data_IF_271308525827
#
_entry.id   IF_271308525827
#
_cell.length_a   1.000
_cell.length_b   1.000
_cell.length_c   1.000
_cell.angle_alpha   90.00
_cell.angle_beta   90.00
_cell.angle_gamma   90.00
#
_symmetry.space_group_name_H-M   'P 1'
#
loop_
_entity.id
_entity.type
_entity.pdbx_description
1 polymer ?
#
# COMPACT_ATOMS: atom_id res chain seq x y z
N UNK A 1 -7.72 2.62 -40.77
CA UNK A 1 -8.00 1.94 -41.80
C UNK A 1 -9.78 2.40 -42.31
N UNK A 2 -10.08 3.30 -42.57
CA UNK A 2 -11.36 3.71 -43.12
C UNK A 2 -11.37 3.64 -44.63
N UNK A 3 -10.66 3.24 -45.00
CA UNK A 3 -10.89 2.54 -46.87
C UNK A 3 -11.70 1.13 -46.66
N UNK A 4 -11.82 0.22 -45.93
CA UNK A 4 -12.24 -0.75 -46.51
C UNK A 4 -13.33 -0.81 -45.75
N UNK A 5 -14.14 -0.03 -45.39
CA UNK A 5 -15.47 -0.54 -45.55
C UNK A 5 -16.33 0.98 -46.74
N UNK A 6 -15.38 1.47 -46.95
CA UNK A 6 -15.88 2.34 -48.53
C UNK A 6 -16.10 1.37 -49.42
N UNK A 7 -14.81 -0.10 -49.40
CA UNK A 7 -14.91 -0.93 -50.53
C UNK A 7 -16.25 -1.65 -50.76
N UNK A 8 -16.50 -2.55 -49.60
CA UNK A 8 -17.41 -3.49 -49.56
C UNK A 8 -18.57 -2.65 -49.65
N UNK A 9 -18.69 -1.58 -49.19
CA UNK A 9 -20.30 -1.22 -49.72
C UNK A 9 -20.23 -0.62 -51.17
N UNK A 10 -19.23 0.10 -51.77
CA UNK A 10 -19.33 -0.27 -52.98
C UNK A 10 -19.51 -1.30 -54.19
N UNK A 11 -18.65 -2.58 -53.49
CA UNK A 11 -19.02 -3.41 -53.82
C UNK A 11 -20.52 -4.20 -54.35
N UNK A 12 -21.00 -3.96 -53.06
CA UNK A 12 -22.51 -4.47 -52.86
C UNK A 12 -23.59 -3.43 -53.44
N UNK A 13 -23.30 -2.45 -53.89
CA UNK A 13 -23.89 -0.94 -54.44
C UNK A 13 -23.47 -1.50 -56.01
N UNK A 14 -22.86 -1.83 -56.55
CA UNK A 14 -22.67 -2.23 -57.76
C UNK A 14 -22.91 -3.46 -58.21
N UNK A 15 -23.63 -4.56 -57.47
CA UNK A 15 -23.96 -5.97 -57.52
C UNK A 15 -25.49 -5.64 -57.46
N UNK A 16 -26.03 -4.77 -56.68
CA UNK A 16 -27.67 -5.14 -56.43
C UNK A 16 -27.91 -3.74 -57.64
N UNK A 17 -27.08 -2.82 -58.46
CA UNK A 17 -27.33 -1.75 -59.37
C UNK A 17 -27.40 -2.95 -60.85
N UNK A 18 -26.09 -3.92 -60.67
CA UNK A 18 -26.48 -4.85 -61.83
C UNK A 18 -27.64 -5.67 -61.78
N UNK A 19 -28.47 -5.82 -60.44
CA UNK A 19 -29.63 -6.91 -60.49
C UNK A 19 -31.01 -6.42 -61.23
N UNK A 20 -31.17 -4.73 -61.24
CA UNK A 20 -32.25 -3.72 -61.20
C UNK A 20 -31.92 -3.16 -62.60
N UNK A 21 -30.82 -3.46 -63.45
CA UNK A 21 -31.28 -2.87 -65.09
C UNK A 21 -31.99 -3.27 -66.33
N UNK A 22 -32.62 -2.56 -66.55
CA UNK A 22 -33.49 -2.92 -67.47
C UNK A 22 -32.42 -3.59 -68.88
N UNK A 23 -33.10 -5.16 -69.15
CA UNK A 23 -32.07 -5.61 -70.18
C UNK A 23 -31.72 -4.84 -71.24
N UNK A 24 -32.40 -3.82 -71.98
CA UNK A 24 -31.97 -2.95 -72.98
C UNK A 24 -30.37 -2.78 -72.79
N UNK A 25 -30.51 -2.22 -71.61
CA UNK A 25 -29.32 -0.97 -71.39
C UNK A 25 -28.15 -2.09 -70.72
N UNK A 26 -28.17 -3.38 -70.44
CA UNK A 26 -27.33 -4.27 -70.03
C UNK A 26 -26.60 -5.19 -71.41
N UNK A 27 -26.81 -5.00 -72.30
CA UNK A 27 -26.40 -4.62 -73.68
C UNK A 27 -25.00 -4.10 -73.97
N UNK A 28 -25.45 -2.96 -74.19
CA UNK A 28 -24.45 -1.25 -74.18
C UNK A 28 -23.56 -1.57 -73.14
N UNK A 29 -23.58 -1.66 -72.08
CA UNK A 29 -22.78 -1.83 -70.88
C UNK A 29 -21.42 -2.81 -70.99
N UNK A 30 -21.66 -3.86 -71.79
CA UNK A 30 -21.17 -5.06 -72.17
C UNK A 30 -19.68 -3.96 -73.18
N UNK A 31 -19.80 -3.62 -73.80
CA UNK A 31 -18.94 -2.79 -75.00
C UNK A 31 -18.20 -2.08 -74.20
N UNK A 32 -17.88 -1.93 -72.88
CA UNK A 32 -17.10 -1.15 -71.69
C UNK A 32 -16.24 -1.94 -71.36
N UNK A 33 -15.02 -2.38 -71.88
CA UNK A 33 -14.31 -3.70 -71.29
C UNK A 33 -13.79 -3.76 -69.83
N UNK A 34 -13.60 -2.36 -69.36
CA UNK A 34 -13.82 -2.46 -67.62
C UNK A 34 -14.19 -3.44 -66.39
N UNK A 35 -15.44 -3.47 -67.13
CA UNK A 35 -17.06 -4.20 -66.00
C UNK A 35 -17.10 -5.81 -65.70
N UNK A 36 -16.14 -5.90 -67.15
CA UNK A 36 -15.25 -7.65 -66.91
C UNK A 36 -14.61 -7.53 -65.21
N UNK A 37 -13.55 -6.92 -64.57
CA UNK A 37 -13.04 -6.96 -63.58
C UNK A 37 -13.92 -6.85 -62.12
N UNK A 38 -14.89 -5.94 -62.28
CA UNK A 38 -15.72 -5.44 -61.01
C UNK A 38 -16.96 -6.36 -60.99
N UNK A 39 -17.56 -7.44 -61.58
CA UNK A 39 -19.04 -7.91 -61.47
C UNK A 39 -18.92 -9.21 -62.24
N UNK A 40 -18.54 -10.53 -61.10
CA UNK A 40 -18.99 -11.64 -62.30
C UNK A 40 -20.12 -12.53 -62.52
N UNK A 41 -21.00 -11.29 -62.75
CA UNK A 41 -22.34 -11.69 -63.55
C UNK A 41 -22.54 -11.39 -64.65
N UNK A 42 -21.66 -10.69 -65.30
CA UNK A 42 -22.16 -10.21 -66.60
C UNK A 42 -21.13 -11.11 -68.04
N UNK A 43 -20.06 -11.84 -67.70
CA UNK A 43 -19.54 -12.78 -68.19
C UNK A 43 -19.18 -14.19 -67.04
N UNK A 44 -20.23 -15.57 -67.42
CA UNK A 44 -20.06 -16.51 -66.67
C UNK A 44 -19.29 -17.32 -67.31
N UNK A 45 -19.07 -17.30 -68.50
CA UNK A 45 -18.31 -18.45 -69.59
C UNK A 45 -16.43 -18.16 -69.67
N UNK A 46 -16.48 -16.88 -69.32
CA UNK A 46 -14.60 -16.67 -69.71
C UNK A 46 -13.99 -17.08 -68.60
N UNK A 47 -14.63 -17.76 -67.31
CA UNK A 47 -13.73 -18.29 -66.11
C UNK A 47 -13.45 -19.49 -66.60
N UNK A 48 -14.16 -20.03 -67.14
CA UNK A 48 -13.67 -21.41 -67.11
C UNK A 48 -12.86 -21.77 -68.24
N UNK A 49 -12.13 -20.83 -69.10
CA UNK A 49 -10.81 -20.86 -70.07
C UNK A 49 -9.79 -20.11 -69.40
N UNK A 50 -9.70 -19.61 -68.47
CA UNK A 50 -8.69 -19.04 -67.83
C UNK A 50 -7.95 -19.85 -66.69
N UNK A 51 -9.02 -20.68 -66.38
CA UNK A 51 -8.35 -21.74 -65.50
C UNK A 51 -7.41 -22.37 -65.92
N UNK A 52 -6.30 -22.64 -67.02
CA UNK A 52 -5.20 -23.27 -67.72
C UNK A 52 -4.30 -22.35 -67.66
N UNK A 53 -3.89 -21.79 -66.87
CA UNK A 53 -2.03 -21.44 -66.62
C UNK A 53 -1.59 -22.56 -65.63
N UNK A 54 -0.67 -23.44 -65.99
CA UNK A 54 -0.12 -24.59 -64.89
C UNK A 54 0.54 -23.47 -63.67
N UNK A 55 -0.18 -23.91 -62.57
CA UNK A 55 0.05 -23.75 -61.09
C UNK A 55 0.35 -25.06 -60.57
N UNK A 56 1.68 -25.62 -60.91
CA UNK A 56 1.94 -26.89 -60.63
C UNK A 56 2.42 -27.28 -58.84
N UNK A 57 1.77 -25.91 -58.33
CA UNK A 57 1.86 -25.87 -56.50
C UNK A 57 0.76 -25.71 -55.50
N UNK A 58 -0.13 -25.52 -56.33
CA UNK A 58 -1.43 -25.15 -55.51
C UNK A 58 -2.05 -26.36 -54.82
N UNK A 59 -2.15 -27.39 -53.63
CA UNK A 59 -3.08 -27.93 -53.17
C UNK A 59 -3.68 -27.86 -52.41
N UNK A 60 -5.15 -27.86 -52.37
CA UNK A 60 -6.40 -27.89 -51.31
C UNK A 60 -7.37 -29.04 -50.55
N UNK A 61 -6.73 -29.00 -49.63
CA UNK A 61 -7.44 -30.36 -48.35
C UNK A 61 -8.59 -29.25 -47.52
N UNK A 62 -9.60 -30.67 -48.07
CA UNK A 62 -11.04 -30.08 -47.50
C UNK A 62 -10.70 -30.61 -45.89
N UNK A 63 -11.20 -29.47 -45.10
CA UNK A 63 -11.05 -30.19 -43.66
C UNK A 63 -12.69 -30.44 -43.22
N UNK A 64 -13.63 -29.48 -43.39
CA UNK A 64 -14.90 -29.65 -43.15
C UNK A 64 -15.72 -28.88 -43.72
N UNK A 65 -17.39 -29.41 -43.56
CA UNK A 65 -18.52 -29.32 -44.38
C UNK A 65 -19.67 -28.76 -43.31
N UNK A 66 -20.03 -27.64 -42.92
CA UNK A 66 -20.68 -27.25 -41.89
C UNK A 66 -22.41 -26.99 -42.71
N UNK A 67 -23.82 -26.90 -42.21
CA UNK A 67 -25.02 -25.99 -43.01
C UNK A 67 -24.43 -24.59 -43.42
N UNK A 68 -23.47 -24.06 -42.39
CA UNK A 68 -23.29 -22.34 -42.40
C UNK A 68 -22.34 -22.75 -43.28
N UNK A 69 -21.12 -23.30 -44.00
CA UNK A 69 -20.09 -23.14 -44.70
C UNK A 69 -19.13 -24.52 -45.19
N UNK A 70 -18.37 -24.18 -46.13
CA UNK A 70 -17.19 -24.77 -46.37
C UNK A 70 -16.34 -24.18 -45.95
N UNK A 71 -14.84 -25.39 -45.34
CA UNK A 71 -13.82 -24.90 -44.48
C UNK A 71 -12.56 -26.56 -45.45
N UNK A 72 -11.68 -25.64 -46.12
CA UNK A 72 -10.47 -26.05 -46.52
C UNK A 72 -8.38 -25.53 -46.19
N UNK A 73 -8.06 -26.21 -46.22
CA UNK A 73 -6.75 -25.82 -46.00
C UNK A 73 -6.36 -25.68 -47.50
N UNK A 74 -5.70 -24.35 -47.84
CA UNK A 74 -4.80 -24.23 -49.08
C UNK A 74 -3.07 -24.46 -48.70
N UNK A 75 -2.56 -24.97 -49.30
CA UNK A 75 -1.23 -25.60 -49.15
C UNK A 75 -0.74 -24.62 -50.80
N UNK A 76 0.26 -23.65 -50.64
CA UNK A 76 0.92 -23.21 -51.86
C UNK A 76 2.15 -23.88 -52.07
N UNK A 77 2.82 -24.20 -50.84
CA UNK A 77 3.89 -24.82 -50.64
C UNK A 77 4.27 -25.47 -50.08
N UNK A 78 4.38 -26.82 -49.71
CA UNK A 78 4.95 -28.17 -48.47
C UNK A 78 5.74 -27.24 -47.95
N UNK A 79 5.48 -27.22 -46.34
CA UNK A 79 6.48 -26.90 -45.23
C UNK A 79 7.82 -27.64 -45.50
N UNK A 80 9.17 -26.52 -45.81
CA UNK A 80 10.10 -26.86 -46.11
C UNK A 80 10.75 -27.81 -44.78
N UNK A 81 11.59 -28.75 -45.44
CA UNK A 81 12.20 -29.73 -44.17
C UNK A 81 12.95 -28.86 -43.19
N UNK A 82 13.37 -27.78 -43.52
CA UNK A 82 14.54 -27.20 -42.39
C UNK A 82 13.77 -25.66 -41.92
N UNK A 83 12.67 -25.69 -40.84
CA UNK A 83 12.38 -24.92 -39.84
C UNK A 83 11.10 -25.13 -39.29
N UNK A 84 11.18 -26.30 -38.54
CA UNK A 84 9.89 -26.55 -37.62
C UNK A 84 10.60 -25.60 -36.15
N UNK A 85 9.03 -24.78 -35.88
CA UNK A 85 9.09 -24.35 -34.59
C UNK A 85 10.37 -23.54 -33.62
N UNK A 86 11.33 -22.68 -34.46
CA UNK A 86 12.65 -21.89 -33.53
C UNK A 86 12.06 -20.35 -33.34
N UNK A 87 11.04 -20.30 -33.19
CA UNK A 87 10.55 -18.70 -32.69
C UNK A 87 9.02 -18.75 -31.78
N UNK A 88 9.31 -19.54 -30.71
CA UNK A 88 8.61 -19.35 -29.56
C UNK A 88 10.16 -18.72 -28.63
N UNK A 89 10.41 -17.32 -28.36
CA UNK A 89 10.76 -17.08 -26.95
C UNK A 89 10.66 -18.30 -25.79
N UNK A 90 10.94 -19.15 -25.54
CA UNK A 90 10.69 -20.19 -24.90
C UNK A 90 10.66 -19.69 -23.35
N UNK A 91 9.49 -18.94 -23.06
CA UNK A 91 9.22 -19.01 -21.60
C UNK A 91 9.49 -20.23 -20.59
N UNK A 92 10.54 -20.04 -19.61
CA UNK A 92 11.03 -21.00 -19.18
C UNK A 92 9.77 -21.95 -18.47
N UNK A 93 9.59 -22.90 -18.72
CA UNK A 93 7.90 -24.29 -18.99
C UNK A 93 7.94 -23.46 -17.43
N UNK A 94 6.17 -23.14 -17.48
CA UNK A 94 5.54 -22.68 -16.35
C UNK A 94 5.57 -24.00 -15.53
N UNK A 95 6.07 -23.74 -14.48
CA UNK A 95 5.49 -24.72 -13.23
C UNK A 95 4.70 -24.15 -12.81
N UNK A 96 3.19 -25.52 -13.31
CA UNK A 96 2.57 -25.58 -13.09
C UNK A 96 2.03 -25.61 -11.34
N UNK A 97 1.81 -23.79 -11.10
CA UNK A 97 1.69 -23.14 -9.56
C UNK A 97 0.34 -24.40 -8.82
N UNK A 98 0.81 -25.31 -7.86
CA UNK A 98 -0.14 -25.52 -7.09
C UNK A 98 -1.19 -24.49 -6.87
N UNK A 99 -2.57 -25.12 -6.14
CA UNK A 99 -3.54 -24.59 -5.46
C UNK A 99 -2.95 -23.91 -3.82
N UNK A 100 -1.97 -24.81 -3.18
CA UNK A 100 -1.13 -24.66 -1.95
C UNK A 100 0.09 -23.56 -2.27
N UNK A 101 0.38 -23.37 -3.20
CA UNK A 101 1.47 -22.10 -3.72
C UNK A 101 0.99 -21.02 -3.81
N UNK A 102 -0.36 -20.81 -4.22
CA UNK A 102 -1.42 -19.74 -4.65
C UNK A 102 -2.18 -19.08 -3.44
N UNK A 103 -2.74 -20.39 -2.47
CA UNK A 103 -2.69 -19.84 -1.14
C UNK A 103 -2.05 -19.59 -0.25
N UNK A 104 -0.51 -19.89 -0.03
CA UNK A 104 0.94 -19.84 0.23
C UNK A 104 1.04 -18.07 0.65
N UNK A 105 0.97 -17.81 -1.14
CA UNK A 105 1.34 -16.07 -1.57
C UNK A 105 0.22 -15.29 -0.91
N UNK A 106 -1.39 -15.84 -1.19
CA UNK A 106 -2.35 -15.00 -0.65
C UNK A 106 -2.02 -14.43 0.27
N UNK A 107 -1.65 -15.87 1.95
CA UNK A 107 -1.07 -15.33 3.20
C UNK A 107 0.07 -14.86 3.46
N UNK A 108 0.94 -15.45 2.77
CA UNK A 108 2.13 -14.45 3.06
C UNK A 108 2.29 -12.86 3.06
N UNK A 109 1.20 -12.00 1.66
CA UNK A 109 0.46 -11.18 1.58
C UNK A 109 -0.71 -10.13 2.61
N UNK A 110 -1.50 -11.19 3.02
CA UNK A 110 -2.36 -11.09 4.00
C UNK A 110 -1.33 -10.98 5.42
N UNK A 111 -0.74 -11.87 5.80
CA UNK A 111 0.59 -11.72 6.98
C UNK A 111 1.34 -10.00 6.95
N UNK A 112 1.36 -9.68 5.71
CA UNK A 112 2.65 -8.66 5.54
C UNK A 112 1.38 -6.99 5.62
N UNK A 113 0.28 -7.19 5.41
CA UNK A 113 -0.83 -6.36 5.70
C UNK A 113 -0.69 -6.59 7.17
N UNK A 114 -1.46 -7.37 8.04
CA UNK A 114 -1.40 -7.50 9.26
C UNK A 114 -0.45 -6.94 10.28
N UNK A 115 0.94 -7.18 9.81
CA UNK A 115 2.16 -7.18 10.18
C UNK A 115 2.36 -5.22 10.32
N UNK A 116 1.79 -4.65 9.26
CA UNK A 116 2.00 -3.24 8.81
C UNK A 116 0.87 -2.94 9.93
N UNK A 117 -0.57 -2.98 9.62
CA UNK A 117 -1.51 -2.51 10.69
C UNK A 117 -0.88 -2.60 11.81
N UNK A 118 -0.07 -3.75 12.57
CA UNK A 118 -0.08 -4.14 13.90
C UNK A 118 0.91 -2.93 14.20
N UNK A 119 1.97 -2.60 13.48
CA UNK A 119 3.16 -1.64 13.25
C UNK A 119 2.47 -0.67 14.17
N UNK A 120 1.60 0.22 12.85
CA UNK A 120 0.98 1.44 12.82
C UNK A 120 0.35 1.69 14.24
N UNK A 121 -0.70 -0.07 14.49
CA UNK A 121 -1.14 0.19 16.02
C UNK A 121 -0.53 0.46 17.20
N UNK A 122 0.34 -0.72 16.85
CA UNK A 122 1.86 -0.02 18.01
C UNK A 122 2.00 1.19 18.57
N UNK A 123 2.57 1.78 17.17
CA UNK A 123 3.27 3.00 17.18
C UNK A 123 2.00 3.86 17.43
N UNK A 124 0.99 4.01 17.53
CA UNK A 124 -0.18 4.85 17.91
C UNK A 124 -0.58 4.67 19.51
N UNK A 125 -0.59 3.11 20.29
CA UNK A 125 -0.49 3.30 21.98
C UNK A 125 0.64 3.53 22.39
N UNK A 126 1.97 3.65 22.12
CA UNK A 126 3.65 3.78 22.41
C UNK A 126 3.28 5.44 22.54
N UNK A 127 2.47 6.39 21.36
CA UNK A 127 2.11 7.65 21.62
C UNK A 127 1.04 8.25 22.40
N UNK A 128 0.28 7.47 22.73
CA UNK A 128 -1.17 7.38 24.04
C UNK A 128 -0.01 7.31 25.09
N UNK A 129 0.48 6.18 25.34
CA UNK A 129 1.14 6.20 26.53
C UNK A 129 2.20 7.41 27.04
N UNK A 130 2.86 7.92 26.10
CA UNK A 130 3.60 8.67 26.17
C UNK A 130 2.75 10.32 26.54
N UNK A 131 1.86 10.28 25.98
CA UNK A 131 0.38 11.39 26.31
C UNK A 131 0.36 11.54 27.73
N UNK A 132 -0.28 10.05 28.64
CA UNK A 132 -0.09 9.93 29.69
C UNK A 132 0.66 10.12 30.49
N UNK A 133 1.67 9.83 30.02
CA UNK A 133 2.73 9.53 31.10
C UNK A 133 3.68 11.37 31.45
N UNK A 134 3.38 12.03 29.76
CA UNK A 134 3.66 13.56 30.61
C UNK A 134 2.73 14.25 31.36
N UNK A 135 1.52 14.25 30.99
CA UNK A 135 0.64 14.61 31.90
C UNK A 135 0.73 14.32 33.31
N UNK A 136 1.20 13.00 33.76
CA UNK A 136 1.06 11.90 35.12
C UNK A 136 2.26 13.11 35.66
N UNK A 137 3.90 13.12 34.85
CA UNK A 137 4.48 13.71 35.14
C UNK A 137 4.57 14.83 35.73
N UNK A 138 3.91 15.98 34.36
CA UNK A 138 3.50 17.49 35.17
C UNK A 138 2.92 17.54 36.49
N UNK A 139 1.70 16.73 36.84
CA UNK A 139 1.22 16.36 37.86
C UNK A 139 1.92 16.17 39.22
N UNK A 140 2.81 15.28 39.05
CA UNK A 140 3.67 14.87 39.65
C UNK A 140 5.12 16.10 40.44
N UNK A 141 4.92 16.52 39.17
CA UNK A 141 6.41 17.77 39.35
C UNK A 141 5.59 19.24 40.13
N UNK A 142 4.65 19.26 40.13
CA UNK A 142 3.50 20.47 40.30
C UNK A 142 3.39 19.68 42.21
N UNK A 143 2.63 18.47 42.79
CA UNK A 143 2.79 17.90 43.82
C UNK A 143 4.07 18.05 44.49
N UNK A 144 5.24 17.88 43.84
CA UNK A 144 6.35 17.45 44.40
C UNK A 144 7.35 18.91 44.60
N UNK A 145 6.75 20.03 44.28
CA UNK A 145 7.24 21.83 44.52
C UNK A 145 6.26 21.71 45.56
N UNK A 146 5.02 21.90 45.65
CA UNK A 146 4.27 22.21 46.95
C UNK A 146 4.47 20.97 48.26
N UNK A 147 5.01 20.11 47.61
CA UNK A 147 5.42 19.20 49.37
C UNK A 147 6.74 19.77 49.59
N UNK A 148 7.74 20.11 49.00
CA UNK A 148 9.35 20.18 49.02
C UNK A 148 9.09 21.87 49.79
N UNK A 149 8.07 22.52 49.34
CA UNK A 149 7.59 24.14 49.82
C UNK A 149 7.02 23.93 51.38
N UNK A 150 6.42 22.81 51.80
CA UNK A 150 6.08 22.76 52.80
C UNK A 150 6.97 22.03 53.69
N UNK A 151 7.18 21.29 53.16
CA UNK A 151 8.66 20.56 54.54
C UNK A 151 9.79 21.70 54.67
N UNK A 152 10.13 21.89 53.77
CA UNK A 152 10.82 23.25 54.19
C UNK A 152 10.51 24.34 55.06
N UNK A 153 9.44 25.19 54.75
CA UNK A 153 8.54 25.79 55.71
C UNK A 153 8.83 24.76 57.34
N UNK A 154 8.12 23.96 57.62
CA UNK A 154 7.58 23.39 58.50
C UNK A 154 9.55 23.09 59.50
N UNK A 155 10.18 22.49 58.57
CA UNK A 155 11.61 22.79 59.25
C UNK A 155 12.29 23.77 59.44
N UNK A 156 11.71 25.38 58.70
CA UNK A 156 12.52 26.56 59.56
C UNK A 156 11.55 26.70 60.62
N UNK A 157 10.40 26.57 61.00
CA UNK A 157 9.55 26.79 61.23
C UNK A 157 10.01 26.30 63.22
N UNK A 158 10.45 25.03 62.99
CA UNK A 158 10.62 23.74 64.06
C UNK A 158 12.20 24.37 64.40
N UNK A 159 13.01 24.62 63.68
CA UNK A 159 14.21 24.79 63.65
C UNK A 159 14.39 26.78 64.34
N UNK A 160 13.30 27.70 63.98
CA UNK A 160 13.31 28.77 64.96
C UNK A 160 12.55 28.34 66.28
N UNK A 161 11.73 27.61 66.11
CA UNK A 161 10.93 27.38 67.42
C UNK A 161 12.20 26.91 68.67
N UNK A 162 13.43 25.70 68.32
CA UNK A 162 14.00 24.94 68.80
C UNK A 162 15.09 26.44 69.11
N UNK A 163 15.72 26.96 68.34
CA UNK A 163 16.43 28.47 68.82
C UNK A 163 16.09 29.70 69.56
N UNK A 164 14.67 29.56 69.80
CA UNK A 164 14.11 30.13 71.03
C UNK A 164 14.19 30.02 71.77
N UNK A 165 13.55 27.94 71.97
CA UNK A 165 13.56 27.59 73.33
C UNK A 165 15.09 27.48 73.88
N UNK A 166 16.08 27.25 72.97
CA UNK A 166 17.72 27.30 73.82
C UNK A 166 17.78 28.46 74.08
N UNK A 167 17.76 29.54 73.26
CA UNK A 167 18.32 30.64 73.84
C UNK A 167 17.50 31.42 75.19
N UNK A 168 15.91 30.74 75.13
CA UNK A 168 15.28 30.81 76.97
C UNK A 168 15.58 30.21 77.79
N UNK A 169 15.74 28.95 77.49
CA UNK A 169 16.96 28.14 78.28
C UNK A 169 18.03 27.88 79.26
N UNK A 170 19.36 28.85 77.72
CA UNK A 170 20.51 29.16 78.31
C UNK A 170 20.35 30.22 79.45
N UNK A 171 18.90 31.32 79.17
CA UNK A 171 19.17 32.73 79.86
C UNK A 171 18.75 31.65 80.99
N UNK A 172 17.54 31.22 81.51
CA UNK A 172 17.40 30.53 82.72
C UNK A 172 17.97 30.25 83.05
N UNK A 173 19.11 28.77 82.77
CA UNK A 173 20.20 28.42 83.53
C UNK A 173 21.50 29.58 84.51
N UNK A 174 22.01 30.26 83.68
CA UNK A 174 22.87 31.79 83.98
C UNK A 174 22.18 31.98 85.40
N UNK A 175 21.29 32.27 85.16
CA UNK A 175 20.07 33.06 86.57
C UNK A 175 20.11 32.14 87.31
N UNK A 176 20.26 30.72 87.26
CA UNK A 176 19.62 29.47 88.32
C UNK A 176 21.03 29.38 88.96
N UNK A 177 22.05 29.53 88.30
CA UNK A 177 23.68 29.49 88.95
C UNK A 177 23.95 30.85 89.41
N UNK A 178 23.12 31.78 89.05
CA UNK A 178 23.55 32.77 90.06
C UNK A 178 22.98 32.51 91.44
N UNK A 179 21.74 32.31 91.65
CA UNK A 179 20.68 31.70 92.72
C UNK A 179 21.44 30.76 93.39
N UNK A 180 22.06 29.57 92.70
CA UNK A 180 22.66 28.48 93.72
C UNK A 180 24.55 29.10 94.08
N UNK A 181 24.94 30.05 93.38
CA UNK A 181 26.20 30.70 93.67
C UNK A 181 25.59 31.70 94.78
N UNK A 182 24.63 32.74 95.26
CA UNK A 182 24.03 33.06 96.08
C UNK A 182 24.07 32.26 97.58
N UNK A 183 23.07 30.89 97.39
CA UNK A 183 22.80 30.07 98.58
C UNK A 183 24.21 29.78 99.09
N UNK A 184 25.29 28.99 98.43
CA UNK A 184 26.55 28.84 98.98
C UNK A 184 27.33 30.04 99.30
N UNK A 185 27.02 31.30 99.27
CA UNK A 185 27.91 32.36 99.71
C UNK A 185 27.13 32.87 100.89
N UNK A 186 26.09 32.68 101.19
CA UNK A 186 25.24 32.73 102.43
C UNK A 186 25.79 31.31 103.26
N UNK A 187 25.76 30.06 102.74
CA UNK A 187 25.79 28.87 103.66
C UNK A 187 27.14 29.00 104.31
N UNK A 188 28.51 29.69 103.35
CA UNK A 188 29.64 29.56 103.59
C UNK A 188 29.88 30.96 104.68
N UNK A 189 29.03 32.08 104.85
CA UNK A 189 28.79 32.49 105.80
C UNK A 189 28.59 32.60 107.21
N UNK A 190 27.80 31.54 106.88
CA UNK A 190 26.86 30.94 108.19
C UNK A 190 28.12 29.86 109.26
N UNK A 191 28.70 29.15 108.01
CA UNK A 191 29.79 27.93 108.44
C UNK A 191 30.69 29.01 109.09
N UNK A 192 31.64 30.13 108.52
CA UNK A 192 32.64 30.69 109.26
C UNK A 192 31.97 31.26 109.97
N UNK A 193 30.79 32.00 110.63
CA UNK A 193 30.49 32.18 111.53
C UNK A 193 30.82 31.60 113.20
N UNK A 194 29.85 29.82 112.69
CA UNK A 194 30.24 28.93 113.44
C UNK A 194 31.16 28.73 113.72
N UNK A 195 32.29 28.72 113.00
CA UNK A 195 33.64 28.56 113.59
C UNK A 195 34.64 28.97 113.79
N UNK A 196 33.93 30.43 113.79
CA UNK A 196 34.63 31.87 114.85
C UNK A 196 33.91 31.99 115.59
N UNK A 197 32.73 31.68 116.51
CA UNK A 197 32.12 31.86 117.73
C UNK A 197 32.58 30.34 119.03
#
# INVERSE_FOLDING_TARGET
GIEGHFGLLHVAVLTVWCVCIPSAYKEKMKELSVFSLICSCFYPEARNKLVVCEFEDMEVKPINKRASGQAFEVILKPPSPVSDAAHSIASPPKREVSLEDIQKKLEAAEDRRRSQEAQVLRALAEKREHERDVLLKAMEENNNFSKMAEEKLTMKMEQIKENREAHLAAMMERLQEKERHAAVVRRNKELREELTA
#
